data_IF_943355378939
#
_entry.id   IF_943355378939
#
_cell.length_a   1.000
_cell.length_b   1.000
_cell.length_c   1.000
_cell.angle_alpha   90.00
_cell.angle_beta   90.00
_cell.angle_gamma   90.00
#
_symmetry.space_group_name_H-M   'P 1'
#
loop_
_entity.id
_entity.type
_entity.pdbx_description
1 polymer ?
#
# COMPACT_ATOMS: atom_id res chain seq x y z
N UNK A 1 17.30 1.71 8.46
CA UNK A 1 16.02 2.07 8.29
C UNK A 1 16.47 2.88 7.05
N UNK A 2 16.56 2.72 5.96
CA UNK A 2 16.21 3.59 4.34
C UNK A 2 15.22 4.81 4.34
N UNK A 3 15.79 5.74 3.84
CA UNK A 3 14.92 6.93 4.00
C UNK A 3 14.27 6.70 2.53
N UNK A 4 12.60 7.10 1.90
CA UNK A 4 12.53 7.01 0.70
C UNK A 4 11.54 8.15 0.82
N UNK A 5 11.09 8.53 -0.92
CA UNK A 5 10.39 9.62 -1.22
C UNK A 5 9.18 9.19 -2.06
N UNK A 6 8.02 9.52 -2.05
CA UNK A 6 7.04 9.06 -2.91
C UNK A 6 7.09 10.09 -4.51
N UNK A 7 7.40 9.12 -5.57
CA UNK A 7 6.23 9.92 -6.80
C UNK A 7 5.38 9.33 -7.14
N UNK A 8 4.04 10.51 -7.64
CA UNK A 8 2.99 10.35 -7.95
C UNK A 8 2.70 10.61 -9.18
N UNK A 9 2.45 9.71 -10.20
CA UNK A 9 2.29 9.42 -11.45
C UNK A 9 0.23 9.57 -11.45
N UNK A 10 -0.29 10.03 -10.13
CA UNK A 10 -1.81 10.10 -10.34
C UNK A 10 -2.22 11.43 -9.96
N UNK A 11 -2.94 11.74 -11.37
CA UNK A 11 -3.17 13.23 -12.14
C UNK A 11 -4.64 13.63 -10.77
N UNK A 12 -5.44 12.52 -10.53
CA UNK A 12 -6.50 12.48 -9.83
C UNK A 12 -6.19 13.23 -8.39
N UNK A 13 -4.96 12.57 -7.79
CA UNK A 13 -4.08 12.40 -6.44
C UNK A 13 -3.48 13.96 -6.22
N UNK A 14 -3.81 14.89 -7.05
CA UNK A 14 -2.59 15.96 -6.94
C UNK A 14 -3.26 17.13 -5.85
N UNK A 15 -2.49 17.35 -5.00
CA UNK A 15 -3.25 18.19 -3.95
C UNK A 15 -2.79 17.45 -3.02
N UNK A 16 -2.90 16.22 -3.08
CA UNK A 16 -2.48 15.34 -1.42
C UNK A 16 -1.26 15.67 -1.16
N UNK A 17 -0.43 14.30 -0.30
CA UNK A 17 0.62 15.12 0.77
C UNK A 17 1.76 14.92 -0.46
N UNK A 18 1.39 14.41 -1.74
CA UNK A 18 2.91 13.55 -2.30
C UNK A 18 3.93 15.30 -3.13
N UNK A 19 4.92 15.15 -2.68
CA UNK A 19 6.01 16.05 -3.42
C UNK A 19 6.78 16.13 -4.68
N UNK A 20 6.50 14.73 -5.67
CA UNK A 20 7.09 14.53 -6.69
C UNK A 20 5.93 14.12 -7.84
N UNK A 21 5.76 14.79 -8.78
CA UNK A 21 4.58 15.09 -9.88
C UNK A 21 5.02 14.97 -11.13
N UNK A 22 6.52 15.48 -11.83
CA UNK A 22 6.84 15.24 -12.65
C UNK A 22 7.64 14.18 -13.42
N UNK A 23 6.85 12.76 -12.63
CA UNK A 23 7.11 11.63 -13.85
C UNK A 23 8.49 11.01 -12.65
N UNK A 24 8.41 9.59 -13.61
CA UNK A 24 9.91 8.76 -13.25
C UNK A 24 11.32 9.15 -12.95
N UNK A 25 11.81 9.66 -13.83
CA UNK A 25 12.90 10.48 -14.38
C UNK A 25 13.45 11.85 -13.37
N UNK A 26 12.11 12.51 -13.67
CA UNK A 26 12.47 13.70 -12.50
C UNK A 26 12.47 13.54 -11.32
N UNK A 27 11.63 12.72 -10.99
CA UNK A 27 11.27 12.01 -9.28
C UNK A 27 12.73 11.53 -8.81
N UNK A 28 13.28 10.17 -9.55
CA UNK A 28 14.51 9.69 -9.46
C UNK A 28 15.45 10.28 -9.27
N UNK A 29 15.98 11.16 -10.20
CA UNK A 29 16.72 12.11 -9.98
C UNK A 29 16.83 13.72 -9.19
N UNK A 30 15.86 13.62 -8.23
CA UNK A 30 15.86 14.57 -7.16
C UNK A 30 15.95 13.72 -5.98
N UNK A 31 15.27 12.88 -5.80
CA UNK A 31 15.38 11.50 -5.06
C UNK A 31 17.05 11.50 -4.98
N UNK A 32 17.74 11.26 -5.39
CA UNK A 32 18.78 10.95 -5.34
C UNK A 32 20.01 12.26 -4.95
N UNK A 33 19.58 13.45 -5.88
CA UNK A 33 20.16 14.71 -5.40
C UNK A 33 19.77 15.09 -3.81
N UNK A 34 18.67 14.80 -3.64
CA UNK A 34 18.36 15.05 -1.66
C UNK A 34 18.58 13.77 -0.88
N UNK A 35 19.91 12.56 -1.69
CA UNK A 35 19.86 11.55 -0.92
C UNK A 35 19.13 10.73 -0.05
N UNK A 36 18.23 10.58 -0.68
CA UNK A 36 16.97 9.38 -0.37
C UNK A 36 17.82 7.84 -0.58
N UNK A 37 17.54 6.69 -0.03
CA UNK A 37 18.22 5.46 -0.51
C UNK A 37 17.03 4.89 -1.45
N UNK A 38 16.17 5.33 -1.60
CA UNK A 38 14.40 4.55 -2.36
C UNK A 38 13.87 5.64 -2.80
N UNK A 39 12.92 5.13 -3.79
CA UNK A 39 11.57 5.76 -3.50
C UNK A 39 10.20 4.86 -3.90
N UNK A 40 9.18 5.59 -3.85
CA UNK A 40 8.07 4.64 -3.46
C UNK A 40 7.33 5.03 -4.69
N UNK A 41 6.36 4.49 -5.83
CA UNK A 41 5.33 4.56 -6.76
C UNK A 41 4.02 4.40 -6.68
N UNK A 42 3.79 5.75 -6.61
CA UNK A 42 1.84 6.12 -6.82
C UNK A 42 1.76 5.91 -8.67
N UNK A 43 1.38 5.15 -9.30
CA UNK A 43 0.78 4.91 -10.48
C UNK A 43 -0.74 4.83 -10.54
N UNK A 44 -0.85 5.12 -11.66
CA UNK A 44 -2.12 5.04 -12.20
C UNK A 44 -3.11 3.78 -12.14
N UNK A 45 -2.19 2.44 -12.85
CA UNK A 45 -1.93 1.07 -12.93
C UNK A 45 -0.52 0.55 -13.21
N UNK A 46 -0.44 -0.81 -13.10
CA UNK A 46 0.59 -1.51 -13.57
C UNK A 46 0.79 -0.92 -14.88
N UNK A 47 0.38 -0.98 -16.13
CA UNK A 47 0.50 -0.37 -17.29
C UNK A 47 0.88 0.81 -17.36
N UNK A 48 1.22 1.20 -16.48
CA UNK A 48 1.52 3.14 -16.96
C UNK A 48 2.84 3.39 -16.41
N UNK A 49 3.77 1.97 -16.22
CA UNK A 49 5.08 2.12 -15.67
C UNK A 49 5.89 0.89 -16.43
N UNK A 50 6.60 1.53 -17.44
CA UNK A 50 7.67 0.41 -17.77
C UNK A 50 8.25 0.14 -16.55
N UNK A 51 8.42 -1.59 -16.24
CA UNK A 51 9.17 -2.13 -15.58
C UNK A 51 11.08 -2.00 -15.72
N UNK A 52 11.29 -2.07 -16.87
CA UNK A 52 12.88 -2.30 -17.78
C UNK A 52 13.16 -0.62 -17.43
N UNK A 53 12.24 0.57 -18.03
CA UNK A 53 12.63 1.91 -17.56
C UNK A 53 12.98 2.42 -16.37
N UNK A 54 12.02 1.66 -15.33
CA UNK A 54 11.76 2.24 -13.96
C UNK A 54 13.14 1.39 -13.23
N UNK A 55 13.85 0.29 -13.62
CA UNK A 55 15.13 -0.28 -13.21
C UNK A 55 16.16 0.49 -13.68
N UNK A 56 16.04 1.00 -14.94
CA UNK A 56 17.54 1.81 -15.79
C UNK A 56 17.29 2.60 -14.84
N UNK A 57 16.67 3.40 -14.89
CA UNK A 57 16.47 4.46 -13.83
C UNK A 57 16.92 4.71 -11.80
N UNK A 58 16.60 3.27 -11.55
CA UNK A 58 16.64 3.33 -9.93
C UNK A 58 18.30 2.51 -9.92
N UNK A 59 18.76 2.30 -11.13
CA UNK A 59 20.32 1.97 -11.45
C UNK A 59 20.98 2.70 -11.41
N UNK A 60 20.45 3.82 -12.28
CA UNK A 60 21.37 5.10 -12.58
C UNK A 60 21.25 6.18 -11.73
N UNK A 61 20.60 6.12 -10.65
CA UNK A 61 20.73 7.24 -9.80
C UNK A 61 20.70 6.21 -8.40
N UNK A 62 21.56 4.78 -8.40
CA UNK A 62 21.63 4.14 -6.90
C UNK A 62 20.44 4.29 -6.08
N UNK A 63 19.28 4.26 -6.59
CA UNK A 63 18.51 4.00 -5.47
C UNK A 63 17.67 3.06 -5.65
N UNK A 64 16.78 2.50 -4.44
CA UNK A 64 15.67 1.14 -4.55
C UNK A 64 14.18 1.46 -4.70
N UNK A 65 13.76 0.32 -5.14
CA UNK A 65 12.11 0.72 -4.71
C UNK A 65 12.27 0.19 -3.82
N UNK A 66 11.11 1.16 -2.80
CA UNK A 66 10.71 0.83 -1.69
C UNK A 66 9.60 0.32 -2.00
N UNK A 67 8.52 0.75 -2.59
CA UNK A 67 6.73 0.22 -2.60
C UNK A 67 6.14 0.53 -3.60
N UNK A 68 5.00 -0.04 -3.98
CA UNK A 68 4.37 0.22 -4.97
C UNK A 68 2.81 0.65 -4.58
N UNK A 69 1.82 1.75 -5.00
CA UNK A 69 1.16 1.83 -4.35
C UNK A 69 0.01 1.31 -5.17
N UNK A 70 -1.40 1.16 -4.51
CA UNK A 70 -2.28 0.54 -5.41
C UNK A 70 -3.86 1.37 -5.34
N UNK A 71 -3.61 2.69 -4.11
CA UNK A 71 -4.73 3.81 -4.26
C UNK A 71 -5.27 3.91 -5.14
N UNK A 72 -4.89 3.93 -6.65
CA UNK A 72 -5.36 4.34 -7.85
C UNK A 72 -6.51 3.39 -8.31
N UNK A 73 -6.30 2.21 -7.67
CA UNK A 73 -8.01 1.38 -7.62
C UNK A 73 -8.84 2.12 -7.17
N UNK A 74 -8.77 2.54 -6.26
CA UNK A 74 -9.93 3.41 -5.79
C UNK A 74 -10.17 4.76 -5.88
N UNK A 75 -9.12 5.87 -6.51
CA UNK A 75 -9.28 6.79 -6.89
C UNK A 75 -10.11 6.98 -8.51
N UNK A 76 -9.17 6.04 -8.97
CA UNK A 76 -9.70 6.22 -10.48
C UNK A 76 -10.51 5.28 -10.67
N UNK A 77 -10.81 4.40 -10.38
CA UNK A 77 -11.37 3.22 -10.82
C UNK A 77 -12.57 2.72 -9.61
N UNK A 78 -12.96 3.38 -8.70
CA UNK A 78 -13.96 2.79 -7.28
C UNK A 78 -13.82 1.23 -7.11
N UNK A 79 -12.59 0.75 -7.00
CA UNK A 79 -12.85 -0.61 -7.14
C UNK A 79 -12.08 -1.12 -5.57
N UNK A 80 -12.55 -1.61 -4.68
CA UNK A 80 -12.33 -1.70 -3.41
C UNK A 80 -12.40 -3.26 -3.44
N UNK A 81 -11.73 -4.22 -2.57
CA UNK A 81 -11.57 -5.49 -2.10
C UNK A 81 -12.84 -5.89 -0.86
N UNK A 82 -13.52 -5.08 -0.33
CA UNK A 82 -15.11 -5.17 0.31
C UNK A 82 -15.84 -4.81 -0.29
N UNK A 83 -16.62 -4.99 -1.82
CA UNK A 83 -17.69 -4.68 -2.32
C UNK A 83 -18.16 -5.18 -2.09
N UNK A 84 -19.76 -5.42 -1.88
CA UNK A 84 -21.23 -6.02 -1.98
C UNK A 84 -20.58 -7.38 -3.28
N UNK A 85 -20.49 -7.01 -4.21
CA UNK A 85 -20.30 -7.44 -5.70
C UNK A 85 -19.12 -7.88 -5.49
N UNK A 86 -19.05 -9.66 -5.73
CA UNK A 86 -17.80 -10.53 -5.79
C UNK A 86 -17.20 -9.96 -6.97
N UNK A 87 -17.73 -9.89 -8.37
CA UNK A 87 -16.87 -9.68 -9.43
C UNK A 87 -16.02 -8.16 -9.46
N UNK A 88 -16.49 -7.08 -8.68
CA UNK A 88 -16.23 -5.95 -8.20
C UNK A 88 -15.03 -6.42 -7.10
N UNK A 89 -14.66 -7.28 -5.95
CA UNK A 89 -13.58 -7.58 -5.27
C UNK A 89 -12.38 -8.47 -6.17
N UNK A 90 -13.16 -9.05 -7.45
CA UNK A 90 -12.53 -9.81 -8.00
C UNK A 90 -11.81 -9.14 -8.82
N UNK A 91 -11.87 -7.58 -9.66
CA UNK A 91 -11.38 -6.52 -10.34
C UNK A 91 -10.32 -5.93 -9.37
N UNK A 92 -10.58 -5.82 -8.02
CA UNK A 92 -9.91 -4.89 -7.08
C UNK A 92 -8.57 -6.33 -7.06
N UNK A 93 -8.83 -7.15 -6.52
CA UNK A 93 -7.71 -8.16 -6.36
C UNK A 93 -6.53 -8.30 -7.77
N UNK A 94 -7.66 -8.41 -9.00
CA UNK A 94 -6.72 -8.95 -9.91
C UNK A 94 -5.81 -7.31 -10.33
N UNK A 95 -6.48 -6.44 -10.15
CA UNK A 95 -5.68 -4.89 -10.11
C UNK A 95 -4.21 -4.63 -8.90
N UNK A 96 -4.76 -5.35 -7.75
CA UNK A 96 -3.59 -5.62 -6.62
C UNK A 96 -2.60 -6.36 -7.52
N UNK A 97 -2.65 -8.11 -7.85
CA UNK A 97 -1.75 -8.67 -8.44
C UNK A 97 -1.22 -7.91 -9.62
N UNK A 98 -1.70 -7.28 -10.29
CA UNK A 98 -0.76 -6.20 -11.88
C UNK A 98 0.01 -5.73 -10.90
N UNK A 99 -0.05 -5.06 -9.92
CA UNK A 99 0.81 -4.15 -9.14
C UNK A 99 2.17 -4.70 -8.48
N UNK A 100 1.70 -5.95 -7.90
CA UNK A 100 2.30 -7.13 -7.11
C UNK A 100 3.08 -7.56 -8.76
N UNK A 101 2.95 -8.02 -9.61
CA UNK A 101 3.93 -8.18 -10.87
C UNK A 101 4.68 -7.06 -11.17
N UNK A 102 4.44 -5.82 -11.24
CA UNK A 102 5.06 -5.03 -11.49
C UNK A 102 6.60 -4.81 -10.08
N UNK A 103 5.95 -4.85 -9.20
CA UNK A 103 7.04 -4.38 -7.85
C UNK A 103 7.65 -5.63 -8.09
N UNK A 104 7.19 -6.66 -7.22
CA UNK A 104 8.39 -8.17 -7.31
C UNK A 104 9.35 -8.31 -7.43
N UNK A 105 9.46 -8.56 -9.24
CA UNK A 105 10.36 -8.24 -9.77
C UNK A 105 11.40 -7.50 -9.47
N UNK A 106 11.21 -6.09 -9.25
CA UNK A 106 12.12 -5.28 -8.68
C UNK A 106 12.24 -5.29 -6.88
N UNK A 107 12.39 -6.28 -6.32
CA UNK A 107 12.24 -6.25 -5.00
C UNK A 107 11.41 -5.49 -3.84
N UNK A 108 10.10 -4.86 -4.56
CA UNK A 108 9.50 -3.75 -4.00
C UNK A 108 7.89 -4.31 -3.40
N UNK A 109 7.18 -3.80 -2.49
CA UNK A 109 6.15 -4.57 -2.22
C UNK A 109 5.05 -3.58 -2.76
N UNK A 110 4.08 -4.06 -2.64
CA UNK A 110 2.85 -3.55 -2.98
C UNK A 110 1.88 -2.98 -1.66
N UNK A 111 1.25 -1.81 -1.96
CA UNK A 111 0.71 -1.48 -0.56
C UNK A 111 -1.09 -1.01 -0.90
N UNK A 112 -1.77 -1.81 -0.02
CA UNK A 112 -3.08 -1.97 -0.04
C UNK A 112 -3.60 -1.27 1.41
N UNK A 113 -3.76 0.65 0.89
CA UNK A 113 -4.66 1.42 1.37
C UNK A 113 -6.29 1.69 1.14
N UNK A 114 -6.32 2.92 0.27
CA UNK A 114 -7.35 3.13 -0.01
C UNK A 114 -8.57 1.93 -0.71
N UNK A 115 -7.95 0.93 -0.91
CA UNK A 115 -8.31 -0.43 -1.95
C UNK A 115 -9.15 -1.61 -0.67
N UNK A 116 -8.77 -1.13 0.75
CA UNK A 116 -9.20 -1.99 1.29
C UNK A 116 -10.93 -1.88 1.77
N UNK A 117 -11.69 -0.50 1.44
CA UNK A 117 -12.57 -0.57 1.09
C UNK A 117 -13.18 0.14 2.60
N UNK A 118 -14.50 0.03 2.63
CA UNK A 118 -15.52 0.20 4.11
C UNK A 118 -16.85 -0.91 3.95
N UNK A 119 -16.72 -0.67 5.27
CA UNK A 119 -17.81 -1.20 5.97
C UNK A 119 -19.83 -0.28 5.22
N UNK A 120 -20.94 -1.00 5.24
CA UNK A 120 -22.06 -0.40 5.52
C UNK A 120 -22.85 -0.78 4.15
N UNK A 121 -23.94 -0.38 4.04
CA UNK A 121 -25.68 -0.76 3.35
C UNK A 121 -25.48 -2.50 3.29
N UNK A 122 -25.32 -3.24 2.69
CA UNK A 122 -25.54 -4.50 2.39
C UNK A 122 -24.63 -5.00 3.07
N UNK A 123 -22.93 -4.62 3.79
CA UNK A 123 -22.17 -5.35 4.15
C UNK A 123 -22.07 -4.94 5.12
N UNK A 124 -22.58 -5.51 6.49
CA UNK A 124 -21.52 -5.03 7.89
C UNK A 124 -20.07 -5.29 8.28
N UNK A 125 -20.05 -5.14 9.35
CA UNK A 125 -18.48 -4.78 9.54
C UNK A 125 -17.85 -5.94 9.65
N UNK A 126 -18.52 -7.47 9.79
CA UNK A 126 -17.89 -8.55 10.36
C UNK A 126 -18.01 -8.88 8.77
N UNK A 127 -18.46 -9.19 8.28
CA UNK A 127 -18.66 -9.43 6.69
C UNK A 127 -17.51 -8.58 6.23
N UNK A 128 -17.51 -7.71 6.21
CA UNK A 128 -16.07 -6.34 5.29
C UNK A 128 -14.58 -7.07 5.78
N UNK A 129 -14.57 -6.95 7.04
CA UNK A 129 -13.48 -7.72 7.54
C UNK A 129 -13.32 -8.94 6.95
N UNK A 130 -13.75 -9.96 6.32
CA UNK A 130 -14.03 -10.96 6.58
C UNK A 130 -13.24 -11.20 5.07
N UNK A 131 -14.29 -10.44 3.89
CA UNK A 131 -13.40 -10.20 3.07
C UNK A 131 -12.41 -9.77 2.51
N UNK A 132 -11.86 -8.63 2.82
CA UNK A 132 -10.28 -8.04 3.60
C UNK A 132 -9.63 -8.86 4.02
N UNK A 133 -9.76 -9.82 4.69
CA UNK A 133 -9.13 -11.05 5.47
C UNK A 133 -8.82 -11.66 4.15
N UNK A 134 -9.58 -12.49 3.67
CA UNK A 134 -9.51 -13.35 2.47
C UNK A 134 -8.63 -12.56 1.62
N UNK A 135 -9.09 -11.49 0.98
CA UNK A 135 -7.93 -11.15 -0.11
C UNK A 135 -6.29 -11.01 -0.02
N UNK A 136 -6.33 -9.99 1.60
CA UNK A 136 -4.99 -9.88 2.09
C UNK A 136 -4.29 -11.49 2.53
N UNK A 137 -4.82 -12.51 2.82
CA UNK A 137 -4.31 -14.01 2.68
C UNK A 137 -3.70 -14.00 1.34
N UNK A 138 -5.00 -14.28 0.35
CA UNK A 138 -4.28 -14.83 -1.08
C UNK A 138 -3.35 -13.68 -1.89
N UNK A 139 -3.56 -12.79 -1.78
CA UNK A 139 -2.59 -11.25 -2.25
C UNK A 139 -1.11 -11.39 -1.69
N UNK A 140 -1.24 -11.74 -0.22
CA UNK A 140 0.02 -11.91 1.07
C UNK A 140 1.06 -13.22 -0.10
N UNK A 141 -0.03 -14.32 -0.38
CA UNK A 141 0.49 -15.52 -1.04
C UNK A 141 0.79 -15.13 -2.14
N UNK A 142 0.17 -14.77 -3.11
CA UNK A 142 0.86 -14.54 -4.51
C UNK A 142 1.91 -13.24 -4.36
N UNK A 143 2.28 -12.44 -3.29
CA UNK A 143 3.44 -12.01 -3.71
C UNK A 143 4.63 -12.35 -2.95
N UNK A 144 4.57 -13.72 -2.72
CA UNK A 144 4.94 -14.80 -1.94
C UNK A 144 6.68 -14.64 -3.01
N UNK A 145 5.86 -15.38 -4.16
CA UNK A 145 6.61 -15.93 -5.55
C UNK A 145 7.60 -14.66 -5.79
N UNK A 146 7.45 -13.53 -5.38
CA UNK A 146 9.14 -12.42 -5.45
C UNK A 146 9.42 -12.58 -4.06
N UNK A 147 9.35 -12.89 -2.79
CA UNK A 147 9.84 -12.98 -1.57
C UNK A 147 10.07 -11.91 -1.37
N UNK A 148 8.70 -11.28 -1.43
CA UNK A 148 8.74 -10.15 -1.01
C UNK A 148 7.28 -9.96 -0.24
N UNK A 149 7.30 -9.56 1.35
CA UNK A 149 5.64 -8.97 1.85
C UNK A 149 4.55 -8.19 0.84
N UNK A 150 3.32 -8.43 0.96
CA UNK A 150 2.26 -7.40 0.97
C UNK A 150 1.91 -6.27 2.24
N UNK A 151 2.08 -5.03 1.84
CA UNK A 151 2.13 -3.83 2.99
C UNK A 151 0.30 -3.95 3.04
N UNK A 152 0.18 -3.78 4.26
CA UNK A 152 -1.54 -3.51 4.48
C UNK A 152 -1.30 -2.29 5.52
N UNK A 153 -2.12 -0.95 4.69
CA UNK A 153 -2.25 0.23 5.35
C UNK A 153 -3.62 0.47 6.45
N UNK A 154 -3.73 0.36 8.15
CA UNK A 154 -4.94 1.67 8.36
C UNK A 154 -4.71 2.87 8.07
N UNK A 155 -5.53 3.27 7.66
CA UNK A 155 -6.48 4.82 7.53
C UNK A 155 -7.01 5.07 8.35
N UNK A 156 -7.42 6.50 8.46
CA UNK A 156 -7.93 7.44 9.46
C UNK A 156 -9.43 7.28 9.26
N UNK A 157 -10.40 7.42 10.08
CA UNK A 157 -12.00 7.53 10.16
C UNK A 157 -12.48 8.08 9.10
N UNK A 158 -11.45 9.21 8.33
CA UNK A 158 -12.38 10.03 7.20
C UNK A 158 -12.28 9.22 5.41
N UNK A 159 -11.44 8.00 5.41
CA UNK A 159 -10.92 7.20 4.62
C UNK A 159 -11.54 6.01 4.80
N UNK A 160 -11.82 5.23 5.87
CA UNK A 160 -11.90 4.14 6.37
C UNK A 160 -13.29 4.19 7.59
N UNK A 161 -13.86 2.58 7.33
CA UNK A 161 -14.41 2.66 8.83
C UNK A 161 -14.13 0.95 9.46
N UNK A 162 -12.74 0.71 8.56
CA UNK A 162 -12.68 -0.82 9.01
C UNK A 162 -11.54 -1.26 10.00
N UNK A 163 -10.32 -0.70 9.40
CA UNK A 163 -9.55 -0.86 10.82
C UNK A 163 -8.22 0.55 10.40
N UNK A 164 -8.62 0.90 11.90
CA UNK A 164 -8.29 2.76 11.31
C UNK A 164 -6.96 2.60 12.84
N UNK A 165 -6.53 1.50 13.30
CA UNK A 165 -5.61 1.62 14.92
C UNK A 165 -4.25 0.79 14.31
N UNK A 166 -3.22 0.75 14.60
CA UNK A 166 -2.32 -0.16 14.47
C UNK A 166 -2.58 -1.73 15.29
N UNK A 167 -3.61 -1.23 16.14
CA UNK A 167 -4.03 -2.40 17.13
C UNK A 167 -5.19 -3.29 16.66
N UNK A 168 -5.91 -2.44 15.28
CA UNK A 168 -6.79 -3.32 14.32
C UNK A 168 -6.66 -3.74 13.60
N UNK A 169 -5.12 -3.43 12.54
CA UNK A 169 -4.05 -3.68 11.90
C UNK A 169 -3.46 -5.17 12.34
N UNK A 170 -3.19 -5.12 13.39
CA UNK A 170 -2.31 -6.70 14.54
C UNK A 170 -3.67 -6.89 14.34
N UNK A 171 -4.49 -7.29 14.75
CA UNK A 171 -6.00 -7.99 15.26
C UNK A 171 -6.30 -8.55 13.77
N UNK A 172 -6.33 -8.11 12.56
CA UNK A 172 -6.73 -7.98 11.45
C UNK A 172 -5.60 -9.59 11.14
N UNK A 173 -4.40 -9.25 10.87
CA UNK A 173 -3.02 -10.05 10.49
C UNK A 173 -3.29 -10.91 11.59
N UNK A 174 -3.39 -10.93 13.23
CA UNK A 174 -3.25 -12.27 13.65
C UNK A 174 -4.37 -12.90 13.51
N UNK A 175 -5.31 -12.97 13.06
CA UNK A 175 -6.46 -13.20 12.25
C UNK A 175 -6.22 -14.13 11.28
N UNK A 176 -5.63 -13.76 10.56
CA UNK A 176 -5.17 -14.70 9.02
C UNK A 176 -4.57 -15.75 9.27
N UNK A 177 -4.39 -17.00 8.53
CA UNK A 177 -3.99 -18.25 8.56
C UNK A 177 -2.83 -18.17 9.16
N UNK A 178 -1.80 -19.49 9.26
CA UNK A 178 -0.71 -19.83 9.57
C UNK A 178 0.40 -18.65 8.70
N UNK A 179 1.30 -17.79 9.22
CA UNK A 179 2.50 -16.73 8.48
C UNK A 179 1.89 -16.38 7.30
N UNK A 180 1.20 -15.40 7.55
CA UNK A 180 0.87 -14.29 6.43
C UNK A 180 2.45 -13.84 6.31
N UNK A 181 2.09 -13.96 4.58
CA UNK A 181 2.97 -12.93 4.11
C UNK A 181 2.55 -11.40 3.62
N UNK A 182 2.09 -10.66 4.83
CA UNK A 182 1.77 -9.69 4.97
C UNK A 182 2.67 -8.62 6.07
N UNK A 183 2.15 -7.11 5.87
CA UNK A 183 3.07 -6.18 7.34
C UNK A 183 2.05 -5.03 7.25
N UNK A 184 2.46 -4.41 8.26
CA UNK A 184 1.66 -2.98 8.20
C UNK A 184 2.94 -2.01 7.73
N UNK A 185 1.85 -1.27 7.24
CA UNK A 185 1.94 0.28 7.20
C UNK A 185 2.07 1.27 8.55
N UNK A 186 2.70 1.85 9.33
CA UNK A 186 2.81 2.67 9.86
C UNK A 186 2.87 4.19 9.72
N UNK A 187 1.72 5.24 9.39
CA UNK A 187 1.39 6.32 8.61
C UNK A 187 1.26 7.29 9.79
N UNK A 188 2.33 8.26 10.53
CA UNK A 188 1.97 8.79 11.44
C UNK A 188 0.63 9.90 10.91
N UNK A 189 0.58 10.33 9.80
CA UNK A 189 -0.58 11.46 9.41
C UNK A 189 -1.77 10.60 9.86
N UNK A 190 -1.81 9.15 9.73
CA UNK A 190 -3.36 8.56 9.76
C UNK A 190 -2.97 7.98 11.30
N UNK A 191 -2.18 7.52 11.93
CA UNK A 191 -2.02 7.45 13.32
C UNK A 191 -2.21 9.11 14.45
N UNK A 192 -1.80 10.21 13.70
CA UNK A 192 -1.79 11.59 14.63
C UNK A 192 -3.53 11.52 14.96
N UNK A 193 -4.28 10.95 13.73
CA UNK A 193 -6.24 11.31 14.02
C UNK A 193 -6.41 10.30 14.85
N UNK A 194 -6.23 9.18 14.90
CA UNK A 194 -6.77 7.99 15.78
C UNK A 194 -6.17 7.22 16.58
N UNK A 195 -4.46 7.02 16.64
CA UNK A 195 -4.54 6.95 18.07
C UNK A 195 -4.13 7.80 19.32
N UNK A 196 -4.25 7.57 20.35
CA UNK A 196 -4.18 8.39 21.67
C UNK A 196 -2.48 8.71 21.78
N UNK A 197 -1.94 7.92 21.45
CA UNK A 197 -0.47 8.02 22.31
C UNK A 197 0.61 7.26 20.61
N UNK A 198 1.30 8.02 19.94
CA UNK A 198 1.68 7.82 18.56
C UNK A 198 3.14 6.24 19.38
N UNK A 199 4.03 6.73 20.06
CA UNK A 199 4.53 5.56 20.51
C UNK A 199 4.00 3.96 20.83
N UNK A 200 3.46 4.28 21.34
CA UNK A 200 2.48 2.89 21.90
C UNK A 200 1.91 2.10 20.79
N UNK A 201 1.46 2.80 20.24
CA UNK A 201 0.63 2.35 18.87
C UNK A 201 1.46 1.38 18.26
N UNK A 202 3.00 1.98 17.94
CA UNK A 202 4.50 1.64 17.10
C UNK A 202 5.12 0.15 17.92
N UNK A 203 4.66 0.24 19.16
CA UNK A 203 4.82 -0.88 19.84
C UNK A 203 4.24 -1.77 19.88
N UNK A 204 2.68 -1.44 19.27
CA UNK A 204 1.99 -2.50 20.13
C UNK A 204 2.15 -3.36 18.44
N UNK A 205 1.99 -2.17 17.02
CA UNK A 205 2.30 -2.70 16.11
C UNK A 205 3.49 -3.73 15.70
N UNK A 206 4.81 -3.63 16.72
CA UNK A 206 6.15 -4.27 16.50
C UNK A 206 6.38 -4.93 15.24
N UNK A 207 6.75 -6.31 15.45
CA UNK A 207 6.93 -6.81 14.39
C UNK A 207 6.14 -7.02 13.58
N UNK A 208 5.28 -6.82 13.22
CA UNK A 208 3.78 -6.58 12.23
C UNK A 208 4.04 -5.33 11.22
N UNK A 209 5.02 -4.23 12.02
CA UNK A 209 5.51 -2.99 11.45
C UNK A 209 7.03 -3.51 10.23
N UNK A 210 6.43 -3.23 8.34
CA UNK A 210 7.24 -3.21 7.71
C UNK A 210 7.68 -2.14 6.63
N UNK A 211 6.98 -1.31 7.20
CA UNK A 211 6.79 0.21 6.29
C UNK A 211 6.23 1.26 7.34
N UNK A 212 7.21 2.31 7.22
CA UNK A 212 6.45 3.80 8.00
C UNK A 212 6.58 5.03 7.00
N UNK A 213 5.25 5.27 7.28
CA UNK A 213 5.29 7.32 6.16
C UNK A 213 5.13 7.39 7.46
N UNK A 214 5.65 9.56 6.87
CA UNK A 214 6.21 10.57 7.94
C UNK A 214 5.86 11.91 7.11
#
# INVERSE_FOLDING_TARGET
MKSCITISLVEEARGGPFIFWDGLEDGCRRAAALGFDAVEVFPPGAGAVDAGQLRALLDEHQLQLAAVGTGAGWVKHRLTLTSPDSQDRERGGAYVREIIDLAGPLGASAIIGSMQGSHGGPVDRETALGYLGEALQELGEYARQHAVPLIYEPLNRYETNLCCTMADGVQLLDGLGENPNVVLLADLFHMNIEETCLAEAIRAGGRHIGHVHF
#
